data_IF_004326722311
#
_entry.id   IF_004326722311
#
_cell.length_a   1.000
_cell.length_b   1.000
_cell.length_c   1.000
_cell.angle_alpha   90.00
_cell.angle_beta   90.00
_cell.angle_gamma   90.00
#
_symmetry.space_group_name_H-M   'P 1'
#
loop_
_entity.id
_entity.type
_entity.pdbx_description
1 polymer ?
#
# COMPACT_ATOMS: atom_id res chain seq x y z
N UNK A 1 -5.04 63.83 25.27
CA UNK A 1 -4.93 63.59 23.91
C UNK A 1 -4.13 63.29 23.52
N UNK A 2 -3.93 61.53 23.33
CA UNK A 2 -2.87 60.62 23.12
C UNK A 2 -2.84 59.13 23.29
N UNK A 3 -4.48 58.96 23.21
CA UNK A 3 -5.03 57.09 23.01
C UNK A 3 -5.25 56.94 21.92
N UNK A 4 -5.33 57.46 20.69
CA UNK A 4 -5.87 57.29 19.85
C UNK A 4 -4.53 56.81 18.86
N UNK A 5 -3.28 57.54 18.76
CA UNK A 5 -1.88 57.11 18.14
C UNK A 5 -1.46 55.79 18.34
N UNK A 6 -1.93 55.41 19.26
CA UNK A 6 -1.46 53.99 19.97
C UNK A 6 -2.02 52.59 18.56
N UNK A 7 -3.10 52.58 18.71
CA UNK A 7 -4.05 51.61 18.13
C UNK A 7 -3.80 51.74 16.69
N UNK A 8 -3.09 52.84 16.00
CA UNK A 8 -2.79 52.86 14.34
C UNK A 8 -1.39 52.43 13.99
N UNK A 9 -0.64 52.16 15.09
CA UNK A 9 0.45 51.88 14.81
C UNK A 9 0.45 50.24 15.11
N UNK A 10 -0.15 49.61 16.00
CA UNK A 10 -0.62 48.37 15.88
C UNK A 10 -1.14 47.41 14.99
N UNK A 11 -2.15 48.17 14.22
CA UNK A 11 -2.77 48.38 12.96
C UNK A 11 -1.88 48.00 12.05
N UNK A 12 -0.64 48.77 11.67
CA UNK A 12 -0.32 48.74 10.61
C UNK A 12 0.60 47.48 10.35
N UNK A 13 1.62 47.69 11.81
CA UNK A 13 2.39 46.30 11.72
C UNK A 13 1.84 44.67 11.92
N UNK A 14 0.45 44.84 11.93
CA UNK A 14 0.20 42.98 11.90
C UNK A 14 0.03 43.23 10.83
N UNK A 15 -0.54 44.15 9.46
CA UNK A 15 -0.64 43.96 8.11
C UNK A 15 0.28 43.46 7.70
N UNK A 16 1.68 44.26 7.92
CA UNK A 16 3.10 43.89 7.27
C UNK A 16 3.84 42.35 7.60
N UNK A 17 3.42 42.36 8.80
CA UNK A 17 3.79 41.08 9.67
C UNK A 17 2.99 39.61 9.06
N UNK A 18 1.39 40.09 8.50
CA UNK A 18 0.62 38.81 8.22
C UNK A 18 0.62 37.97 7.24
N UNK A 19 1.45 38.77 6.34
CA UNK A 19 1.89 38.24 4.49
C UNK A 19 3.13 37.26 4.26
N UNK A 20 3.73 37.80 5.20
CA UNK A 20 4.96 37.13 4.78
C UNK A 20 5.02 35.44 5.39
N UNK A 21 4.35 35.09 6.49
CA UNK A 21 4.23 33.85 7.02
C UNK A 21 3.49 32.54 5.88
N UNK A 22 2.48 32.74 5.19
CA UNK A 22 2.19 32.24 4.76
C UNK A 22 2.46 31.54 3.34
N UNK A 23 3.70 32.25 2.37
CA UNK A 23 4.34 32.10 1.28
C UNK A 23 5.06 30.71 1.19
N UNK A 24 5.70 29.90 2.31
CA UNK A 24 6.42 29.02 2.22
C UNK A 24 5.47 27.76 2.19
N UNK A 25 4.25 28.05 1.97
CA UNK A 25 3.38 27.16 1.71
C UNK A 25 3.57 26.38 0.05
N UNK A 26 4.81 26.55 -0.88
CA UNK A 26 4.29 26.08 -2.15
C UNK A 26 5.60 26.11 -2.45
N UNK A 27 5.80 24.68 -3.48
CA UNK A 27 7.12 23.88 -3.76
C UNK A 27 7.21 22.57 -2.16
N UNK A 28 6.69 21.80 -1.65
CA UNK A 28 6.74 20.53 -1.74
C UNK A 28 5.48 19.60 -1.85
N UNK A 29 4.52 20.00 -3.00
CA UNK A 29 3.85 18.90 -3.19
C UNK A 29 4.68 18.11 -4.23
N UNK A 30 5.49 17.13 -3.41
CA UNK A 30 5.82 15.60 -4.17
C UNK A 30 4.61 14.89 -4.06
N UNK A 31 4.71 14.66 -4.87
CA UNK A 31 3.31 13.75 -5.46
C UNK A 31 2.98 12.81 -4.40
N UNK A 32 1.34 13.52 -4.05
CA UNK A 32 1.13 11.99 -3.32
C UNK A 32 0.26 10.93 -4.40
N UNK A 33 1.50 10.17 -3.83
CA UNK A 33 0.90 8.73 -4.62
C UNK A 33 -0.44 8.51 -4.41
N UNK A 34 -1.18 8.51 -5.48
CA UNK A 34 -2.00 8.18 -5.67
C UNK A 34 -2.72 6.77 -4.53
N UNK A 35 -3.26 7.22 -2.84
CA UNK A 35 -3.86 6.52 -1.82
C UNK A 35 -5.34 6.01 -2.43
N UNK A 36 -4.91 5.15 -3.90
CA UNK A 36 -5.76 4.12 -4.49
C UNK A 36 -6.16 3.27 -3.66
N UNK A 37 -8.03 3.77 -3.48
CA UNK A 37 -8.76 3.08 -2.52
C UNK A 37 -8.58 1.72 -2.05
N UNK A 38 -7.64 1.97 -0.53
CA UNK A 38 -7.51 0.50 0.09
C UNK A 38 -8.77 -0.35 -0.07
N UNK A 39 -8.67 -1.24 -0.78
CA UNK A 39 -8.72 -2.70 -0.47
C UNK A 39 -7.83 -3.27 -0.02
N UNK A 40 -8.22 -3.52 1.44
CA UNK A 40 -6.98 -4.62 2.14
C UNK A 40 -7.16 -5.67 1.39
N UNK A 41 -6.27 -5.91 0.59
CA UNK A 41 -6.23 -7.07 -0.41
C UNK A 41 -5.70 -8.34 0.26
N UNK A 42 -5.14 -8.06 1.24
CA UNK A 42 -4.91 -9.15 2.17
C UNK A 42 -6.32 -9.67 2.96
N UNK A 43 -6.93 -8.69 3.48
CA UNK A 43 -7.88 -9.48 4.03
C UNK A 43 -9.20 -9.80 2.70
N UNK A 44 -8.87 -9.46 1.88
CA UNK A 44 -10.02 -9.64 0.14
C UNK A 44 -9.33 -11.35 -0.22
N UNK A 45 -7.81 -11.63 -0.02
CA UNK A 45 -7.53 -13.10 -0.57
C UNK A 45 -7.62 -14.06 0.70
N UNK A 46 -7.78 -13.32 1.80
CA UNK A 46 -7.72 -14.50 3.32
C UNK A 46 -9.46 -15.20 3.07
N UNK A 47 -10.71 -14.58 2.12
CA UNK A 47 -11.25 -14.95 1.91
C UNK A 47 -11.67 -15.74 0.25
N UNK A 48 -10.69 -15.78 -0.48
CA UNK A 48 -11.00 -16.54 -1.24
C UNK A 48 -10.75 -17.73 -1.22
N UNK A 49 -10.95 -18.90 -2.20
CA UNK A 49 -10.71 -20.63 -2.20
C UNK A 49 -9.03 -21.01 -2.55
N UNK A 50 -8.31 -21.71 -1.38
CA UNK A 50 -7.41 -21.64 -1.95
C UNK A 50 -6.68 -23.47 -1.62
N UNK A 51 -6.27 -23.65 -1.80
CA UNK A 51 -5.13 -25.34 -0.84
C UNK A 51 -3.72 -24.42 -0.20
N UNK A 52 -3.73 -24.69 1.09
CA UNK A 52 -3.09 -24.68 2.00
C UNK A 52 -1.64 -25.97 2.15
N UNK A 53 -0.51 -25.23 1.93
CA UNK A 53 0.48 -26.18 1.99
C UNK A 53 1.63 -25.54 3.15
N UNK A 54 1.94 -26.43 4.07
CA UNK A 54 2.84 -26.09 5.06
C UNK A 54 2.10 -25.75 6.58
N UNK A 55 2.72 -25.70 7.43
CA UNK A 55 2.63 -25.64 8.84
C UNK A 55 3.01 -24.41 9.49
N UNK A 56 4.08 -23.89 9.21
CA UNK A 56 4.64 -22.58 10.16
C UNK A 56 5.53 -21.80 8.87
N UNK A 57 5.32 -20.65 9.73
CA UNK A 57 5.50 -19.43 8.97
C UNK A 57 4.85 -18.47 8.09
N UNK A 58 5.32 -17.26 8.10
CA UNK A 58 4.91 -16.58 7.03
C UNK A 58 3.62 -16.98 5.87
N UNK A 59 2.80 -16.28 5.21
CA UNK A 59 1.83 -16.51 4.52
C UNK A 59 2.42 -15.91 2.95
N UNK A 60 2.43 -17.28 2.15
CA UNK A 60 2.68 -16.46 0.99
C UNK A 60 0.99 -16.88 -0.48
N UNK A 61 0.61 -15.84 -0.80
CA UNK A 61 -0.99 -15.94 -1.67
C UNK A 61 0.22 -16.40 -3.57
N UNK A 62 -0.37 -17.53 -3.65
CA UNK A 62 0.11 -17.90 -5.18
C UNK A 62 -1.32 -17.93 -5.85
N UNK A 63 -1.04 -17.19 -7.00
CA UNK A 63 -2.33 -17.37 -8.03
C UNK A 63 -1.84 -18.81 -9.15
N UNK A 64 -2.21 -19.87 -8.64
CA UNK A 64 -1.54 -20.90 -9.89
C UNK A 64 -2.84 -21.06 -11.25
N UNK A 65 -2.21 -21.38 -12.33
CA UNK A 65 -2.93 -21.42 -13.51
C UNK A 65 -2.38 -23.44 -13.56
N UNK A 66 -2.76 -24.61 -13.92
CA UNK A 66 -2.70 -25.17 -14.24
C UNK A 66 -1.42 -25.84 -15.54
N UNK A 67 -2.32 -24.95 -16.57
CA UNK A 67 -1.26 -25.12 -17.46
C UNK A 67 -0.08 -24.01 -17.62
N UNK A 68 0.57 -23.08 -16.54
CA UNK A 68 1.25 -22.81 -16.75
C UNK A 68 2.49 -23.10 -15.98
N UNK A 69 3.65 -23.11 -17.25
CA UNK A 69 4.76 -23.43 -17.09
C UNK A 69 5.85 -23.24 -15.67
N UNK A 70 5.75 -21.97 -15.69
CA UNK A 70 6.32 -20.99 -14.88
C UNK A 70 5.81 -21.88 -13.30
N UNK A 71 4.25 -21.45 -13.25
CA UNK A 71 3.50 -22.01 -11.93
C UNK A 71 4.12 -23.21 -11.79
N UNK A 72 4.16 -24.15 -12.55
CA UNK A 72 4.91 -25.67 -12.01
C UNK A 72 6.17 -25.11 -11.68
N UNK A 73 6.89 -24.37 -11.54
CA UNK A 73 8.40 -24.09 -11.54
C UNK A 73 8.40 -23.41 -10.03
N UNK A 74 7.73 -22.28 -9.82
CA UNK A 74 7.65 -22.33 -8.39
C UNK A 74 6.59 -22.70 -7.55
N UNK A 75 6.20 -23.89 -7.69
CA UNK A 75 5.43 -24.52 -7.21
C UNK A 75 6.63 -25.80 -6.08
N UNK A 76 7.69 -26.56 -7.54
CA UNK A 76 8.86 -27.31 -7.22
C UNK A 76 9.50 -26.61 -5.83
N UNK A 77 9.90 -25.49 -6.69
CA UNK A 77 10.74 -25.04 -5.63
C UNK A 77 10.27 -24.20 -4.28
N UNK A 78 9.14 -24.24 -4.22
CA UNK A 78 8.57 -23.94 -2.47
C UNK A 78 8.17 -25.31 -2.02
N UNK A 79 7.96 -26.43 -2.65
CA UNK A 79 8.56 -27.50 -1.73
C UNK A 79 9.35 -27.23 -0.33
N UNK A 80 10.62 -27.61 -0.73
CA UNK A 80 11.61 -26.96 0.09
C UNK A 80 11.59 -26.07 1.39
N UNK A 81 11.32 -25.09 0.78
CA UNK A 81 10.80 -23.76 2.21
C UNK A 81 9.62 -24.28 3.15
N UNK A 82 8.77 -24.83 2.44
CA UNK A 82 7.10 -25.14 3.10
C UNK A 82 7.75 -26.64 3.93
N UNK A 83 8.49 -27.46 3.51
CA UNK A 83 8.91 -28.59 4.08
C UNK A 83 9.58 -28.16 5.26
N UNK A 84 10.40 -27.22 5.29
CA UNK A 84 11.54 -26.76 6.27
C UNK A 84 10.45 -25.80 7.28
N UNK A 85 9.55 -25.39 7.03
CA UNK A 85 8.56 -24.63 8.17
C UNK A 85 9.07 -23.15 8.03
N UNK A 86 8.98 -22.98 6.79
CA UNK A 86 9.74 -21.41 6.64
C UNK A 86 8.75 -20.58 6.33
N UNK A 87 7.70 -21.31 5.37
CA UNK A 87 6.35 -20.61 4.72
C UNK A 87 5.49 -21.17 5.03
N UNK A 88 4.31 -21.05 4.95
CA UNK A 88 2.67 -21.54 4.31
C UNK A 88 2.57 -20.77 2.98
N UNK A 89 2.03 -22.23 1.97
CA UNK A 89 1.73 -21.30 0.74
C UNK A 89 -0.19 -21.36 0.97
N UNK A 90 -0.65 -20.82 -0.05
CA UNK A 90 -1.97 -20.41 0.17
C UNK A 90 -1.98 -20.24 -1.45
N UNK A 91 -2.36 -21.57 -2.79
CA UNK A 91 -2.33 -21.53 -3.99
C UNK A 91 -3.69 -21.78 -4.04
N UNK A 92 -4.07 -20.05 -4.75
CA UNK A 92 -5.51 -19.98 -5.14
C UNK A 92 -5.48 -20.53 -6.95
N UNK A 93 -6.36 -21.48 -7.11
CA UNK A 93 -6.07 -21.94 -8.63
C UNK A 93 -6.85 -20.99 -9.72
N UNK A 94 -6.37 -20.52 -10.44
CA UNK A 94 -7.52 -19.73 -11.81
C UNK A 94 -6.95 -20.90 -12.82
N UNK A 95 -7.82 -20.55 -13.59
CA UNK A 95 -7.73 -20.91 -15.27
C UNK A 95 -7.73 -19.65 -16.10
N UNK A 96 -7.00 -19.20 -16.80
CA UNK A 96 -6.46 -18.00 -17.62
C UNK A 96 -5.54 -18.07 -18.88
N UNK A 97 -4.95 -18.79 -18.67
CA UNK A 97 -4.39 -19.41 -19.65
C UNK A 97 -4.45 -20.32 -21.17
N UNK A 98 -5.68 -20.91 -20.80
CA UNK A 98 -6.15 -21.84 -21.79
C UNK A 98 -7.81 -22.14 -21.64
N UNK A 99 -8.32 -23.05 -22.30
CA UNK A 99 -9.79 -23.58 -22.43
C UNK A 99 -9.91 -24.92 -21.40
N UNK A 100 -8.27 -25.38 -21.47
CA UNK A 100 -8.34 -26.57 -20.39
C UNK A 100 -7.68 -26.34 -18.97
N UNK A 101 -7.52 -24.88 -19.03
CA UNK A 101 -7.11 -24.26 -17.36
C UNK A 101 -7.55 -25.01 -16.20
#
# INVERSE_FOLDING_TARGET
MTIIGSIQYLARSVVFGGIILTATMGCAYAAQASADHDLDYWQALSHTHYIEEGSKGPILYDFFDPNCPYCHQIYTWLQNPIDNGQLRVRFIVVGFLTHSS
#
